data_IF_074890242311
#
_entry.id   IF_074890242311
#
_cell.length_a   1.000
_cell.length_b   1.000
_cell.length_c   1.000
_cell.angle_alpha   90.00
_cell.angle_beta   90.00
_cell.angle_gamma   90.00
#
_symmetry.space_group_name_H-M   'P 1'
#
loop_
_entity.id
_entity.type
_entity.pdbx_description
1 polymer ?
#
# COMPACT_ATOMS: atom_id res chain seq x y z
N UNK A 1 -10.55 -21.94 -1.46
CA UNK A 1 -9.98 -22.57 -2.31
C UNK A 1 -8.61 -21.30 -2.53
N UNK A 2 -7.94 -21.30 -2.50
CA UNK A 2 -7.24 -19.61 -3.22
C UNK A 2 -6.70 -20.12 -4.92
N UNK A 3 -7.19 -19.52 -5.50
CA UNK A 3 -7.63 -19.88 -6.93
C UNK A 3 -6.34 -18.59 -7.81
N UNK A 4 -5.02 -19.42 -6.99
CA UNK A 4 -3.91 -18.44 -7.29
C UNK A 4 -3.00 -19.60 -8.84
N UNK A 5 -3.54 -20.76 -9.15
CA UNK A 5 -2.89 -21.62 -9.95
C UNK A 5 -3.15 -21.12 -11.32
N UNK A 6 -3.41 -20.27 -11.59
CA UNK A 6 -3.96 -19.86 -13.37
C UNK A 6 -3.65 -18.23 -13.44
N UNK A 7 -2.68 -17.50 -12.39
CA UNK A 7 -2.66 -16.11 -12.48
C UNK A 7 -1.28 -16.55 -12.99
N UNK A 8 -1.11 -14.88 -14.11
CA UNK A 8 -0.45 -14.88 -14.94
C UNK A 8 -0.01 -13.38 -14.88
N UNK A 9 1.79 -13.15 -14.65
CA UNK A 9 2.17 -11.92 -14.85
C UNK A 9 2.37 -11.39 -16.28
N UNK A 10 1.49 -10.54 -16.50
CA UNK A 10 1.80 -9.67 -17.60
C UNK A 10 2.36 -8.32 -17.64
N UNK A 11 3.62 -7.78 -17.80
CA UNK A 11 4.26 -6.82 -17.83
C UNK A 11 4.32 -5.81 -18.90
N UNK A 12 3.96 -4.49 -17.48
CA UNK A 12 3.21 -3.38 -18.24
C UNK A 12 4.25 -2.82 -18.84
N UNK A 13 5.47 -2.77 -17.93
CA UNK A 13 6.31 -2.23 -18.49
C UNK A 13 8.21 -2.35 -17.67
N UNK A 14 9.36 -2.71 -18.35
CA UNK A 14 10.10 -3.01 -18.08
C UNK A 14 11.31 -1.90 -18.32
N UNK A 15 11.83 -1.01 -17.43
CA UNK A 15 12.82 0.60 -17.58
C UNK A 15 13.57 0.64 -16.62
N UNK A 16 14.84 1.01 -16.96
CA UNK A 16 15.62 1.57 -15.99
C UNK A 16 15.88 0.45 -14.58
N UNK A 17 15.81 -0.23 -14.57
CA UNK A 17 15.62 -1.39 -13.15
C UNK A 17 14.34 -1.05 -12.62
N UNK A 18 13.23 -0.31 -13.02
CA UNK A 18 12.01 -1.04 -12.66
C UNK A 18 11.14 -1.20 -13.60
N UNK A 19 10.44 -2.48 -12.50
CA UNK A 19 9.56 -3.65 -13.62
C UNK A 19 8.05 -3.60 -12.93
N UNK A 20 6.87 -3.43 -14.07
CA UNK A 20 5.55 -3.51 -13.27
C UNK A 20 4.40 -4.66 -14.23
N UNK A 21 4.46 -5.39 -13.64
CA UNK A 21 3.46 -6.24 -13.73
C UNK A 21 2.08 -6.17 -13.21
N UNK A 22 0.71 -6.52 -14.34
CA UNK A 22 -0.16 -6.86 -14.00
C UNK A 22 -0.98 -8.38 -13.82
N UNK A 23 -1.01 -8.07 -12.51
CA UNK A 23 -1.85 -9.98 -11.98
C UNK A 23 -3.10 -10.07 -13.17
N UNK A 24 -3.02 -11.38 -13.88
CA UNK A 24 -4.13 -11.85 -14.66
C UNK A 24 -4.15 -12.92 -14.71
N UNK A 25 -5.45 -13.20 -14.71
CA UNK A 25 -5.86 -15.09 -14.84
C UNK A 25 -6.76 -15.50 -13.88
N UNK A 26 -6.99 -14.43 -12.54
CA UNK A 26 -7.89 -14.48 -11.81
C UNK A 26 -9.22 -14.09 -11.60
N UNK A 27 -10.28 -14.61 -10.91
CA UNK A 27 -11.67 -14.15 -11.03
C UNK A 27 -12.06 -12.77 -10.17
N UNK A 28 -11.00 -11.50 -10.09
CA UNK A 28 -10.96 -10.74 -9.49
C UNK A 28 -11.94 -9.26 -10.14
N UNK A 29 -12.19 -9.04 -8.87
CA UNK A 29 -13.20 -7.88 -9.51
C UNK A 29 -12.30 -6.24 -9.46
N UNK A 30 -10.62 -6.41 -8.90
CA UNK A 30 -9.61 -5.22 -8.87
C UNK A 30 -8.50 -5.34 -9.61
N UNK A 31 -8.25 -4.70 -10.35
CA UNK A 31 -6.91 -4.44 -10.79
C UNK A 31 -5.89 -5.24 -9.68
N UNK A 32 -4.66 -5.90 -10.17
CA UNK A 32 -3.23 -5.83 -9.59
C UNK A 32 -2.13 -5.58 -9.67
N UNK A 33 -1.62 -5.05 -9.17
CA UNK A 33 -0.08 -4.80 -9.76
C UNK A 33 0.95 -4.99 -8.97
N UNK A 34 1.97 -5.49 -9.74
CA UNK A 34 3.43 -5.78 -8.45
C UNK A 34 4.03 -5.21 -9.20
N UNK A 35 4.98 -4.08 -8.64
CA UNK A 35 5.87 -2.80 -8.65
C UNK A 35 7.05 -3.56 -7.96
N UNK A 36 8.45 -3.72 -8.71
CA UNK A 36 9.43 -4.47 -8.69
C UNK A 36 10.39 -3.39 -9.02
N UNK A 37 11.79 -3.24 -7.88
CA UNK A 37 12.47 -2.10 -8.41
C UNK A 37 13.99 -2.40 -7.10
N UNK A 38 15.05 -1.64 -7.31
CA UNK A 38 15.97 -2.31 -6.39
C UNK A 38 15.59 -2.45 -5.45
N UNK A 39 15.65 -1.13 -4.64
CA UNK A 39 14.93 -1.11 -3.43
C UNK A 39 14.10 -1.54 -2.83
N UNK A 40 13.12 -2.08 -3.02
CA UNK A 40 11.89 -3.29 -2.79
C UNK A 40 12.78 -4.13 -2.63
N UNK A 41 13.04 -5.01 -3.81
CA UNK A 41 14.08 -5.94 -3.71
C UNK A 41 15.60 -6.05 -2.50
N UNK A 42 16.18 -5.10 -2.07
CA UNK A 42 16.44 -5.29 -1.40
C UNK A 42 15.20 -4.86 -0.02
N UNK A 43 14.48 -4.29 0.06
CA UNK A 43 14.51 -4.60 1.87
C UNK A 43 13.70 -5.74 1.86
N UNK A 44 13.32 -6.78 0.90
CA UNK A 44 12.62 -7.93 1.11
C UNK A 44 13.85 -8.63 1.29
N UNK A 45 15.17 -8.81 0.33
CA UNK A 45 15.91 -9.91 0.92
C UNK A 45 17.23 -9.54 1.88
N UNK A 46 17.33 -8.61 2.15
CA UNK A 46 18.22 -8.00 3.11
C UNK A 46 17.76 -7.77 4.63
N UNK A 47 17.63 -8.69 5.79
CA UNK A 47 17.06 -8.10 7.04
C UNK A 47 17.82 -7.60 7.91
N UNK A 48 18.73 -7.14 7.76
CA UNK A 48 19.78 -6.17 8.54
C UNK A 48 19.67 -5.46 7.82
N UNK A 49 18.89 -4.96 7.00
CA UNK A 49 18.60 -3.28 6.90
C UNK A 49 17.19 -2.66 8.40
N UNK A 50 18.06 -1.60 8.94
CA UNK A 50 17.06 -1.23 9.55
C UNK A 50 17.06 0.80 9.72
N UNK A 51 15.66 1.32 10.48
CA UNK A 51 15.93 2.37 10.80
C UNK A 51 15.69 3.25 9.22
N UNK A 52 16.51 4.14 9.53
CA UNK A 52 16.40 5.30 8.13
C UNK A 52 16.34 4.39 6.81
N UNK A 53 17.30 3.26 6.70
CA UNK A 53 17.67 2.61 5.60
C UNK A 53 16.34 2.22 5.13
N UNK A 54 15.35 1.79 6.25
CA UNK A 54 14.17 0.77 5.67
C UNK A 54 13.55 2.70 4.83
N UNK A 55 13.39 3.28 5.83
CA UNK A 55 12.75 4.10 5.43
C UNK A 55 12.59 4.51 3.61
N UNK A 56 14.47 4.92 3.24
CA UNK A 56 14.40 5.33 2.06
C UNK A 56 14.16 4.34 1.18
N UNK A 57 14.00 2.82 1.54
CA UNK A 57 14.05 1.86 0.62
C UNK A 57 12.74 2.01 0.72
N UNK A 58 11.66 2.11 1.15
CA UNK A 58 10.38 2.39 1.26
C UNK A 58 9.60 3.09 0.55
N UNK A 59 10.45 4.73 0.97
CA UNK A 59 9.99 5.95 -0.36
C UNK A 59 10.48 5.42 -1.77
N UNK A 60 11.72 5.02 -2.17
CA UNK A 60 11.94 4.90 -3.12
C UNK A 60 10.77 3.80 -4.06
N UNK A 61 10.55 2.61 -3.60
CA UNK A 61 9.28 1.81 -3.94
C UNK A 61 8.04 2.31 -4.12
N UNK A 62 7.44 3.34 -3.51
CA UNK A 62 6.55 3.51 -3.01
C UNK A 62 6.86 5.08 -4.11
N UNK A 63 7.33 5.45 -4.40
CA UNK A 63 7.52 6.76 -5.52
C UNK A 63 7.71 6.15 -6.58
N UNK A 64 8.12 4.45 -6.98
CA UNK A 64 8.05 4.41 -8.33
C UNK A 64 6.46 3.73 -8.76
N UNK A 65 5.89 3.19 -7.54
CA UNK A 65 4.19 2.77 -7.59
C UNK A 65 3.45 4.10 -7.89
N UNK A 66 3.35 5.42 -7.39
CA UNK A 66 3.10 6.40 -7.32
C UNK A 66 3.34 6.99 -8.68
N UNK A 67 4.37 6.89 -9.01
CA UNK A 67 5.04 7.24 -10.43
C UNK A 67 4.10 6.90 -11.59
N UNK A 68 4.03 5.64 -11.49
CA UNK A 68 3.30 4.79 -12.76
C UNK A 68 1.68 4.54 -11.96
N UNK A 69 0.92 4.74 -11.34
CA UNK A 69 -0.70 5.72 -10.74
C UNK A 69 -0.59 6.80 -11.46
N UNK A 70 0.43 7.75 -11.89
CA UNK A 70 -0.09 8.99 -12.55
C UNK A 70 -0.08 8.87 -13.49
N UNK A 71 0.94 8.09 -14.10
CA UNK A 71 1.20 8.03 -15.30
C UNK A 71 0.52 7.51 -16.30
N UNK A 72 -0.04 6.08 -15.50
CA UNK A 72 -0.99 5.31 -16.13
C UNK A 72 -2.69 5.20 -16.15
N UNK A 73 -2.81 5.63 -14.74
CA UNK A 73 -4.45 6.18 -14.07
C UNK A 73 -4.71 7.63 -14.07
N UNK A 74 -3.55 8.35 -14.36
CA UNK A 74 -4.05 9.76 -13.95
C UNK A 74 -4.10 10.06 -13.22
N UNK A 75 -3.79 9.63 -11.99
CA UNK A 75 -3.84 9.84 -10.19
C UNK A 75 -3.23 11.45 -10.47
N UNK A 76 -3.95 12.37 -9.73
CA UNK A 76 -3.04 13.70 -9.28
C UNK A 76 -3.59 14.49 -8.42
N UNK A 77 -4.57 13.67 -7.47
CA UNK A 77 -4.79 14.07 -5.93
C UNK A 77 -5.10 12.75 -5.35
N UNK A 78 -4.81 13.18 -4.41
CA UNK A 78 -5.03 11.88 -2.93
C UNK A 78 -5.53 12.05 -1.74
N UNK A 79 -6.12 11.50 -0.84
CA UNK A 79 -6.40 11.48 0.74
C UNK A 79 -5.73 10.10 1.13
N UNK A 80 -5.26 10.41 2.10
CA UNK A 80 -4.53 9.60 2.47
C UNK A 80 -5.19 8.64 4.01
N UNK A 81 -5.26 7.38 4.18
CA UNK A 81 -5.61 6.53 5.01
C UNK A 81 -4.77 6.26 6.11
N UNK A 82 -4.39 6.25 6.87
CA UNK A 82 -3.29 5.75 7.29
C UNK A 82 -3.45 5.21 8.90
N UNK A 83 -3.13 3.30 8.68
CA UNK A 83 -3.89 2.44 9.82
C UNK A 83 -2.49 2.86 10.29
N UNK A 84 -2.72 2.85 11.85
CA UNK A 84 -1.83 3.01 12.85
C UNK A 84 -1.23 1.65 13.39
N UNK A 85 -0.24 1.21 13.07
CA UNK A 85 1.36 1.49 12.73
C UNK A 85 1.98 1.04 12.02
N UNK A 86 1.29 1.40 10.80
CA UNK A 86 1.54 0.59 9.57
C UNK A 86 3.02 1.30 9.21
N UNK A 87 3.68 0.36 8.35
CA UNK A 87 5.43 1.29 8.24
C UNK A 87 5.14 1.47 6.87
N UNK A 88 4.01 2.25 6.21
CA UNK A 88 4.03 2.92 4.76
C UNK A 88 3.50 4.46 4.97
N UNK A 89 3.25 4.98 6.63
CA UNK A 89 1.88 5.91 7.14
C UNK A 89 2.94 7.36 6.25
N UNK A 90 4.09 7.71 6.47
CA UNK A 90 5.21 8.32 6.25
C UNK A 90 5.74 8.59 4.89
N UNK A 91 6.01 7.34 4.54
CA UNK A 91 6.59 6.85 3.05
C UNK A 91 5.58 7.58 2.17
N UNK A 92 4.23 6.96 2.10
CA UNK A 92 3.53 7.54 1.06
C UNK A 92 3.26 9.09 0.80
N UNK A 93 3.05 9.76 2.13
CA UNK A 93 3.45 10.91 1.78
C UNK A 93 4.28 11.90 1.39
N UNK A 94 5.42 11.38 1.62
CA UNK A 94 6.69 12.12 1.10
C UNK A 94 7.15 11.27 -0.29
N UNK A 95 6.22 10.33 -0.64
CA UNK A 95 5.96 9.90 -2.18
C UNK A 95 5.16 10.71 -2.91
N UNK A 96 4.06 10.85 -2.23
CA UNK A 96 3.25 11.55 -3.40
C UNK A 96 3.55 13.23 -3.21
N UNK A 97 4.23 13.53 -2.69
CA UNK A 97 5.06 15.72 -2.58
C UNK A 97 5.93 14.95 -3.75
N UNK A 98 7.04 13.83 -3.87
CA UNK A 98 8.10 13.99 -4.85
C UNK A 98 7.27 13.61 -5.96
N UNK A 99 6.49 12.62 -6.50
CA UNK A 99 5.92 12.48 -7.37
C UNK A 99 4.75 13.57 -7.94
N UNK A 100 4.63 15.04 -7.21
CA UNK A 100 3.57 15.76 -7.41
C UNK A 100 2.46 15.35 -7.49
N UNK A 101 1.72 14.53 -6.82
CA UNK A 101 0.41 14.09 -6.24
C UNK A 101 0.23 15.12 -5.05
N UNK A 102 -0.77 15.76 -4.92
CA UNK A 102 -1.45 16.88 -4.06
C UNK A 102 -2.44 15.85 -3.66
N UNK A 103 -1.79 15.87 -2.43
CA UNK A 103 -2.39 15.45 -1.18
C UNK A 103 -3.35 16.19 -0.55
N UNK A 104 -4.89 16.22 -0.10
CA UNK A 104 -5.50 17.44 0.06
C UNK A 104 -5.83 16.58 1.97
N UNK A 105 -5.82 15.43 2.44
CA UNK A 105 -5.92 15.45 3.80
C UNK A 105 -5.44 13.73 4.23
N UNK A 106 -4.99 13.70 5.52
CA UNK A 106 -4.53 12.46 6.01
C UNK A 106 -4.92 12.19 7.09
N UNK A 107 -6.49 10.98 6.97
CA UNK A 107 -6.73 10.17 7.85
C UNK A 107 -6.14 9.57 8.88
N UNK A 108 -6.62 9.38 9.96
CA UNK A 108 -6.06 8.42 10.53
C UNK A 108 -6.99 7.67 11.73
N UNK A 109 -6.39 6.16 11.35
CA UNK A 109 -7.32 4.62 12.02
C UNK A 109 -6.60 4.06 12.95
N UNK A 110 -6.73 3.50 13.80
CA UNK A 110 -6.04 2.45 14.91
C UNK A 110 -7.01 1.84 15.23
N UNK A 111 -6.67 0.63 15.46
CA UNK A 111 -7.26 -0.63 15.58
C UNK A 111 -6.60 -1.70 16.38
N UNK A 112 -7.37 -2.43 17.10
CA UNK A 112 -6.44 -2.94 18.13
C UNK A 112 -7.22 -4.68 17.99
N UNK A 113 -6.48 -6.00 17.91
CA UNK A 113 -7.16 -7.08 18.77
C UNK A 113 -7.99 -7.76 19.66
N UNK A 114 -8.85 -7.29 19.60
CA UNK A 114 -9.14 -8.34 20.94
C UNK A 114 -9.60 -9.98 21.06
N UNK A 115 -9.22 -10.41 22.20
CA UNK A 115 -8.46 -11.94 22.29
C UNK A 115 -9.26 -12.27 23.31
N UNK A 116 -10.44 -13.78 22.76
CA UNK A 116 -10.86 -14.03 23.87
C UNK A 116 -10.00 -15.49 24.26
N UNK A 117 -10.29 -15.89 25.17
CA UNK A 117 -9.17 -17.52 25.22
C UNK A 117 -7.94 -17.91 24.22
N UNK A 118 -7.31 -16.45 24.17
CA UNK A 118 -6.00 -16.81 23.45
C UNK A 118 -6.43 -16.52 21.82
N UNK A 119 -7.81 -16.77 21.16
CA UNK A 119 -7.89 -16.58 19.79
C UNK A 119 -8.15 -15.37 19.56
N UNK A 120 -8.44 -14.78 18.42
CA UNK A 120 -8.71 -13.67 17.93
C UNK A 120 -10.56 -13.63 18.13
N UNK A 121 -11.33 -12.62 18.86
CA UNK A 121 -12.72 -12.42 18.92
C UNK A 121 -12.83 -11.07 18.00
N UNK A 122 -12.12 -10.70 17.62
CA UNK A 122 -12.20 -9.59 16.48
C UNK A 122 -11.20 -8.30 16.42
N UNK A 123 -11.90 -7.02 16.25
CA UNK A 123 -11.30 -5.91 15.77
C UNK A 123 -11.71 -4.53 16.47
N UNK A 124 -11.18 -3.70 17.75
CA UNK A 124 -11.63 -2.50 17.69
C UNK A 124 -11.14 -1.42 17.09
N UNK A 125 -12.18 -0.19 17.06
CA UNK A 125 -11.72 0.69 16.69
C UNK A 125 -11.34 1.69 17.99
N UNK A 126 -10.39 1.72 17.79
CA UNK A 126 -9.76 2.96 19.10
C UNK A 126 -9.25 4.14 19.04
N UNK A 127 -9.18 4.61 17.75
CA UNK A 127 -9.46 5.88 17.33
C UNK A 127 -9.08 6.06 15.37
N UNK A 128 -10.32 7.50 15.28
CA UNK A 128 -10.14 7.61 14.23
C UNK A 128 -10.57 8.89 13.87
N UNK A 129 -9.59 9.51 12.98
CA UNK A 129 -9.83 10.36 12.66
C UNK A 129 -10.48 11.21 10.73
N UNK A 130 -11.16 11.17 10.85
CA UNK A 130 -11.76 10.85 8.92
C UNK A 130 -11.83 11.87 8.32
N UNK A 131 -11.12 12.56 7.47
CA UNK A 131 -11.37 13.82 6.91
C UNK A 131 -10.99 13.88 5.40
N UNK A 132 -12.06 13.07 4.72
CA UNK A 132 -11.71 13.18 2.98
C UNK A 132 -12.65 14.12 2.65
N UNK A 133 -11.76 14.39 1.42
CA UNK A 133 -12.27 15.47 0.18
C UNK A 133 -12.66 14.53 -0.94
N UNK A 134 -14.39 14.98 -1.49
CA UNK A 134 -14.27 14.38 -2.70
C UNK A 134 -13.99 14.68 -3.63
N UNK A 135 -13.98 13.31 -4.60
CA UNK A 135 -13.37 13.65 -6.16
C UNK A 135 -12.06 13.40 -5.83
N UNK A 136 -11.07 12.58 -4.57
CA UNK A 136 -9.85 13.08 -4.82
C UNK A 136 -9.79 10.75 -4.34
N UNK A 137 -8.39 10.56 -4.93
CA UNK A 137 -8.31 8.83 -5.05
C UNK A 137 -7.85 8.55 -3.58
N UNK A 138 -8.38 7.67 -2.62
CA UNK A 138 -8.15 7.06 -1.62
C UNK A 138 -7.02 6.33 -1.77
N UNK A 139 -5.92 6.37 -1.18
CA UNK A 139 -4.60 5.63 -0.71
C UNK A 139 -4.23 5.34 0.48
N UNK A 140 -4.48 3.56 0.56
CA UNK A 140 -3.85 3.05 1.68
C UNK A 140 -2.44 2.28 1.78
N UNK A 141 -1.87 2.74 2.25
CA UNK A 141 -0.29 2.48 2.64
C UNK A 141 -0.32 1.11 3.83
N UNK A 142 -0.22 0.02 3.72
CA UNK A 142 0.04 -1.04 4.73
C UNK A 142 0.64 -2.54 4.36
N UNK A 143 1.33 -2.99 5.33
CA UNK A 143 1.69 -4.72 5.16
C UNK A 143 0.80 -5.48 5.49
N UNK A 144 -0.34 -5.83 4.25
CA UNK A 144 -0.81 -6.78 4.22
C UNK A 144 -0.71 -8.20 3.79
N UNK A 145 -1.20 -8.78 5.53
CA UNK A 145 -0.82 -10.63 5.73
C UNK A 145 -1.99 -11.37 5.13
N UNK A 146 -3.06 -11.37 6.85
CA UNK A 146 -4.00 -11.88 6.63
C UNK A 146 -5.63 -11.25 5.93
N UNK A 147 -5.17 -9.37 5.84
CA UNK A 147 -6.22 -8.71 5.68
C UNK A 147 -7.19 -8.52 6.29
N UNK A 148 -7.09 -8.75 7.41
CA UNK A 148 -8.16 -8.67 8.35
C UNK A 148 -8.59 -7.49 9.07
N UNK A 149 -7.79 -6.39 9.64
CA UNK A 149 -7.56 -5.01 9.96
C UNK A 149 -7.80 -4.72 8.71
N UNK A 150 -7.56 -4.09 7.28
CA UNK A 150 -7.87 -3.54 6.03
C UNK A 150 -9.11 -3.81 6.16
N UNK A 151 -9.70 -5.07 6.09
CA UNK A 151 -11.12 -5.39 5.86
C UNK A 151 -11.76 -4.69 7.17
N UNK A 152 -11.47 -4.68 8.45
CA UNK A 152 -12.56 -4.27 9.64
C UNK A 152 -12.62 -2.82 9.05
N UNK A 153 -11.16 -2.19 8.86
CA UNK A 153 -11.05 -0.49 8.75
C UNK A 153 -11.64 -0.13 7.83
N UNK A 154 -12.35 -0.65 6.14
CA UNK A 154 -13.28 -0.31 5.68
C UNK A 154 -14.05 -0.93 5.24
N UNK A 155 -15.09 -1.30 6.42
CA UNK A 155 -16.64 -1.63 6.58
C UNK A 155 -16.93 -0.52 7.62
#
# INVERSE_FOLDING_TARGET
MNNWENVVLVPEFDEQGVACYRLDGGNYLNEYYIVSEAESRKLLNTPEIVGYEVYNCLISATSQMLYYLKEQKKVTTANILSILRGALNYPLEESCYREHIRVHDISFLSSERVFENEEIAGLEIKYSKLTMVPDSTLMIGDIIASGETLIHCLR
#
